data_IF_363894394448
#
_entry.id   IF_363894394448
#
_cell.length_a   1.000
_cell.length_b   1.000
_cell.length_c   1.000
_cell.angle_alpha   90.00
_cell.angle_beta   90.00
_cell.angle_gamma   90.00
#
_symmetry.space_group_name_H-M   'P 1'
#
loop_
_entity.id
_entity.type
_entity.pdbx_description
1 polymer ?
#
# COMPACT_ATOMS: atom_id res chain seq x y z
N UNK A 1 -3.32 -7.81 -27.97
CA UNK A 1 -4.23 -7.88 -26.71
C UNK A 1 -3.23 -6.84 -25.58
N UNK A 2 -3.43 -6.23 -25.46
CA UNK A 2 -2.28 -4.88 -24.34
C UNK A 2 -3.12 -5.53 -23.25
N UNK A 3 -2.68 -6.25 -22.20
CA UNK A 3 -2.85 -6.48 -20.52
C UNK A 3 -3.51 -5.04 -19.90
N UNK A 4 -4.45 -4.48 -20.06
CA UNK A 4 -5.01 -3.61 -19.49
C UNK A 4 -4.72 -4.06 -17.93
N UNK A 5 -4.32 -3.46 -17.06
CA UNK A 5 -4.70 -3.82 -15.32
C UNK A 5 -5.68 -3.40 -14.93
N UNK A 6 -6.74 -3.86 -14.85
CA UNK A 6 -8.19 -3.42 -14.17
C UNK A 6 -8.11 -3.24 -12.68
N UNK A 7 -7.19 -3.34 -12.56
CA UNK A 7 -6.96 -3.02 -10.63
C UNK A 7 -8.04 -2.13 -10.13
N UNK A 8 -9.06 -3.02 -9.57
CA UNK A 8 -10.34 -1.95 -8.81
C UNK A 8 -9.14 -1.16 -7.83
N UNK A 9 -8.39 -1.74 -6.89
CA UNK A 9 -7.39 -0.79 -5.74
C UNK A 9 -6.97 0.56 -6.51
N UNK A 10 -6.24 0.17 -7.66
CA UNK A 10 -5.47 0.96 -8.40
C UNK A 10 -6.65 2.38 -9.23
N UNK A 11 -7.65 1.46 -9.95
CA UNK A 11 -8.81 2.66 -9.92
C UNK A 11 -9.21 3.65 -8.78
N UNK A 12 -9.80 2.69 -7.78
CA UNK A 12 -10.03 3.46 -6.50
C UNK A 12 -8.98 4.25 -6.05
N UNK A 13 -7.74 4.06 -5.94
CA UNK A 13 -6.77 4.65 -5.65
C UNK A 13 -6.58 6.06 -6.32
N UNK A 14 -6.34 5.97 -7.49
CA UNK A 14 -6.28 7.21 -8.66
C UNK A 14 -7.19 8.44 -8.63
N UNK A 15 -8.62 7.97 -8.93
CA UNK A 15 -9.73 8.55 -9.14
C UNK A 15 -9.78 9.20 -7.99
N UNK A 16 -10.36 8.25 -6.70
CA UNK A 16 -10.25 9.30 -5.20
C UNK A 16 -9.29 10.32 -5.37
N UNK A 17 -7.91 10.09 -5.19
CA UNK A 17 -6.78 11.04 -4.91
C UNK A 17 -7.30 12.29 -5.64
N UNK A 18 -7.05 11.67 -6.67
CA UNK A 18 -7.53 12.86 -8.05
C UNK A 18 -8.53 13.87 -7.75
N UNK A 19 -9.74 13.19 -7.32
CA UNK A 19 -11.12 14.41 -7.24
C UNK A 19 -10.87 14.96 -5.34
N UNK A 20 -10.46 14.01 -4.47
CA UNK A 20 -9.92 14.46 -3.22
C UNK A 20 -9.41 15.66 -3.17
N UNK A 21 -8.05 15.33 -4.13
CA UNK A 21 -7.07 16.96 -3.87
C UNK A 21 -7.59 17.92 -4.61
N UNK A 22 -8.60 18.31 -5.45
CA UNK A 22 -9.35 19.32 -6.16
C UNK A 22 -10.49 19.70 -5.57
N UNK A 23 -10.99 18.87 -4.37
CA UNK A 23 -12.53 19.64 -3.42
C UNK A 23 -11.34 19.45 -2.30
N UNK A 24 -10.41 19.08 -1.69
CA UNK A 24 -10.00 19.38 -0.28
C UNK A 24 -9.97 21.42 -0.16
N UNK A 25 -10.38 21.88 1.26
CA UNK A 25 -10.08 22.98 1.40
C UNK A 25 -8.51 23.84 1.12
N UNK A 26 -8.21 24.07 0.61
CA UNK A 26 -6.57 25.12 1.08
C UNK A 26 -6.96 25.78 2.53
N UNK A 27 -5.86 25.87 3.35
CA UNK A 27 -5.19 26.71 4.07
C UNK A 27 -5.65 28.50 3.95
N UNK A 28 -6.60 29.12 3.33
CA UNK A 28 -6.68 30.71 3.68
C UNK A 28 -6.75 31.29 5.00
N UNK A 29 -5.57 31.09 5.16
CA UNK A 29 -4.88 31.83 6.58
C UNK A 29 -6.27 32.71 7.58
N UNK A 30 -5.63 31.96 8.72
CA UNK A 30 -6.05 32.57 10.25
C UNK A 30 -7.47 33.83 9.99
N UNK A 31 -8.66 33.37 10.21
CA UNK A 31 -10.12 34.15 10.54
C UNK A 31 -10.06 33.69 12.39
N UNK A 32 -9.28 34.90 13.17
CA UNK A 32 -9.56 35.11 14.36
C UNK A 32 -11.23 34.86 14.68
N UNK A 33 -11.01 33.82 15.38
CA UNK A 33 -12.47 33.15 16.16
C UNK A 33 -13.66 32.76 15.81
N UNK A 34 -13.60 32.09 14.33
CA UNK A 34 -14.40 31.05 13.86
C UNK A 34 -13.52 30.08 13.29
N UNK A 35 -13.50 28.52 13.94
CA UNK A 35 -13.02 27.91 13.27
C UNK A 35 -13.28 27.68 11.65
N UNK A 36 -11.83 27.87 10.88
CA UNK A 36 -11.98 27.53 9.27
C UNK A 36 -12.83 26.12 8.71
N UNK A 37 -13.22 26.34 7.57
CA UNK A 37 -13.54 25.11 6.99
C UNK A 37 -12.93 23.71 7.14
N UNK A 38 -11.45 24.14 6.45
CA UNK A 38 -9.82 23.68 6.39
C UNK A 38 -10.11 22.86 8.21
N UNK A 39 -9.84 23.43 9.23
CA UNK A 39 -9.79 22.70 10.40
C UNK A 39 -10.86 21.81 10.54
N UNK A 40 -12.36 22.06 10.34
CA UNK A 40 -13.75 21.18 10.69
C UNK A 40 -13.28 20.09 9.34
N UNK A 41 -12.91 20.16 8.46
CA UNK A 41 -12.73 19.33 7.37
C UNK A 41 -11.42 18.48 8.14
N UNK A 42 -10.55 18.59 8.45
CA UNK A 42 -9.59 17.58 8.96
C UNK A 42 -10.18 16.81 10.58
N UNK A 43 -10.87 17.87 11.02
CA UNK A 43 -11.58 16.93 12.56
C UNK A 43 -12.27 15.62 11.88
N UNK A 44 -13.58 15.91 10.56
CA UNK A 44 -14.20 15.24 10.36
C UNK A 44 -13.20 14.05 10.25
N UNK A 45 -12.06 14.47 9.54
CA UNK A 45 -11.23 13.21 8.34
C UNK A 45 -11.06 11.99 9.74
N UNK A 46 -10.20 12.85 10.95
CA UNK A 46 -9.83 11.96 12.23
C UNK A 46 -10.98 11.35 12.83
N UNK A 47 -11.93 12.17 13.03
CA UNK A 47 -13.27 11.21 13.57
C UNK A 47 -13.54 9.89 13.24
N UNK A 48 -13.27 9.51 11.81
CA UNK A 48 -13.21 8.51 10.53
C UNK A 48 -12.33 8.28 10.81
N UNK A 49 -11.31 7.89 10.76
CA UNK A 49 -9.93 7.61 10.71
C UNK A 49 -9.54 7.33 9.41
N UNK A 50 -9.61 8.17 8.57
CA UNK A 50 -9.11 8.81 7.38
C UNK A 50 -7.85 9.35 7.24
N UNK A 51 -7.02 8.56 6.86
CA UNK A 51 -5.99 9.26 7.31
C UNK A 51 -5.32 8.98 5.95
N UNK A 52 -4.48 10.16 5.52
CA UNK A 52 -3.41 10.41 4.41
C UNK A 52 -1.90 9.66 4.68
N UNK A 53 -1.59 9.06 4.12
CA UNK A 53 -0.19 8.44 4.07
C UNK A 53 1.24 9.50 4.24
N UNK A 54 1.88 9.16 4.89
CA UNK A 54 3.34 10.10 5.08
C UNK A 54 4.25 9.67 3.55
N UNK A 55 3.79 8.60 3.20
CA UNK A 55 4.84 8.24 1.59
C UNK A 55 3.40 8.48 0.42
N UNK A 56 4.13 8.62 -0.33
CA UNK A 56 3.04 9.00 -1.97
C UNK A 56 2.93 10.14 -1.83
N UNK A 57 3.80 11.36 -1.66
CA UNK A 57 3.22 12.85 -1.02
C UNK A 57 2.20 13.09 -0.69
N UNK A 58 1.42 12.13 0.87
CA UNK A 58 0.57 11.91 1.04
C UNK A 58 -1.18 11.96 0.61
N UNK A 59 -0.80 10.68 -0.19
CA UNK A 59 -2.15 10.37 -0.69
C UNK A 59 -3.11 9.48 0.38
N UNK A 60 -4.40 9.28 -0.08
CA UNK A 60 -5.22 8.41 0.55
C UNK A 60 -4.81 6.98 0.17
N UNK A 61 -4.90 5.79 1.07
CA UNK A 61 -4.61 4.47 0.64
C UNK A 61 -5.94 3.82 0.51
N UNK A 62 -5.80 2.68 0.42
CA UNK A 62 -7.10 1.67 -0.53
C UNK A 62 -8.02 2.14 0.96
N UNK A 63 -8.28 1.42 2.00
CA UNK A 63 -8.92 1.90 3.14
C UNK A 63 -9.44 3.13 3.22
N UNK A 64 -8.13 3.93 3.22
CA UNK A 64 -8.83 5.67 3.22
C UNK A 64 -9.92 6.20 2.09
N UNK A 65 -9.22 5.62 1.09
CA UNK A 65 -10.47 5.89 -0.29
C UNK A 65 -11.98 5.52 0.23
N UNK A 66 -11.61 3.95 0.35
CA UNK A 66 -13.39 3.75 0.46
C UNK A 66 -13.80 3.95 1.75
N UNK A 67 -12.91 4.63 3.00
CA UNK A 67 -14.04 5.42 3.95
C UNK A 67 -14.05 6.83 3.83
N UNK A 68 -12.95 7.73 3.27
CA UNK A 68 -14.03 8.79 2.05
C UNK A 68 -14.90 8.72 1.57
N UNK A 69 -14.66 7.62 0.45
CA UNK A 69 -15.95 7.91 -0.46
C UNK A 69 -17.68 7.30 0.37
N UNK A 70 -17.66 6.43 1.58
CA UNK A 70 -18.62 6.32 2.53
C UNK A 70 -18.73 7.89 3.04
N UNK A 71 -17.82 8.31 3.70
CA UNK A 71 -18.80 9.81 4.91
C UNK A 71 -19.12 10.73 3.30
N UNK A 72 -18.47 11.02 2.46
CA UNK A 72 -18.78 11.83 1.46
C UNK A 72 -19.86 11.46 0.85
N UNK A 73 -20.53 10.11 0.76
CA UNK A 73 -21.66 9.96 0.30
C UNK A 73 -22.83 10.23 1.64
N UNK A 74 -22.49 9.98 2.67
CA UNK A 74 -23.41 10.29 3.71
C UNK A 74 -23.50 11.84 4.24
N UNK A 75 -23.08 12.58 3.51
CA UNK A 75 -22.37 14.02 4.02
C UNK A 75 -22.07 14.60 4.99
N UNK A 76 -20.69 13.60 5.62
CA UNK A 76 -20.14 13.35 7.00
C UNK A 76 -18.81 14.52 6.91
N UNK A 77 -18.42 14.67 5.40
CA UNK A 77 -17.20 15.17 5.46
C UNK A 77 -17.46 16.74 4.88
N UNK A 78 -17.37 18.13 5.27
CA UNK A 78 -18.05 19.53 5.24
C UNK A 78 -16.43 19.63 4.05
N UNK A 79 -17.02 20.14 2.93
CA UNK A 79 -16.35 21.13 1.48
C UNK A 79 -17.26 22.27 1.50
N UNK A 80 -15.86 22.84 0.90
CA UNK A 80 -16.66 24.35 0.21
C UNK A 80 -18.10 23.72 -0.55
N UNK A 81 -18.59 25.18 -0.65
CA UNK A 81 -20.00 25.39 -1.55
C UNK A 81 -18.76 25.07 -3.39
N UNK A 82 -17.93 25.51 -3.54
CA UNK A 82 -17.53 25.83 -4.87
C UNK A 82 -16.78 24.47 -5.38
N UNK A 83 -16.32 23.26 -4.51
CA UNK A 83 -16.67 21.92 -4.52
C UNK A 83 -17.16 20.68 -5.02
N UNK A 84 -18.85 21.45 -4.82
CA UNK A 84 -19.40 20.91 -5.41
C UNK A 84 -19.44 19.73 -6.14
N UNK A 85 -18.95 19.93 -7.53
CA UNK A 85 -19.05 19.13 -8.48
C UNK A 85 -17.79 18.19 -8.33
N UNK A 86 -16.95 18.15 -7.36
CA UNK A 86 -15.82 16.94 -7.38
C UNK A 86 -16.32 16.19 -6.09
N UNK A 87 -17.59 16.57 -5.59
CA UNK A 87 -18.25 15.77 -4.45
C UNK A 87 -18.83 15.01 -4.86
N UNK A 88 -20.40 15.66 -6.15
CA UNK A 88 -21.17 14.94 -6.71
C UNK A 88 -20.19 13.61 -7.69
N UNK A 89 -19.21 13.83 -8.22
CA UNK A 89 -18.10 12.75 -8.65
C UNK A 89 -17.75 12.10 -7.74
N UNK A 90 -17.25 12.40 -6.31
CA UNK A 90 -16.74 11.28 -5.40
C UNK A 90 -18.26 10.58 -5.25
N UNK A 91 -19.03 10.89 -4.97
CA UNK A 91 -20.53 10.08 -4.96
C UNK A 91 -20.94 9.39 -5.91
N UNK A 92 -20.78 9.55 -6.88
CA UNK A 92 -21.00 9.12 -7.96
C UNK A 92 -19.68 7.55 -8.43
N UNK A 93 -18.89 7.57 -7.80
CA UNK A 93 -17.74 7.01 -7.84
C UNK A 93 -18.17 6.14 -6.84
N UNK A 94 -18.30 6.56 -5.67
CA UNK A 94 -18.82 5.24 -4.54
C UNK A 94 -20.07 4.53 -5.15
N UNK A 95 -21.02 4.91 -5.70
CA UNK A 95 -22.03 3.84 -6.37
C UNK A 95 -21.19 2.87 -7.22
N UNK A 96 -20.73 3.41 -8.09
CA UNK A 96 -19.69 2.55 -9.28
C UNK A 96 -18.83 1.52 -8.43
N UNK A 97 -18.17 1.73 -7.05
CA UNK A 97 -17.75 1.03 -6.24
C UNK A 97 -18.56 -0.42 -5.49
N UNK A 98 -19.84 0.21 -5.20
CA UNK A 98 -20.49 -0.62 -4.48
C UNK A 98 -21.20 -2.02 -5.36
N UNK A 99 -21.50 -0.79 -6.82
CA UNK A 99 -22.46 -1.99 -8.24
C UNK A 99 -21.10 -2.56 -8.49
N UNK A 100 -20.09 -2.71 -8.70
CA UNK A 100 -19.18 -3.43 -9.52
C UNK A 100 -17.47 -3.66 -9.18
N UNK A 101 -17.18 -3.23 -7.73
CA UNK A 101 -15.49 -3.48 -7.43
C UNK A 101 -15.75 -4.60 -6.53
N UNK A 102 -17.18 -4.97 -5.88
CA UNK A 102 -16.64 -6.51 -5.50
C UNK A 102 -16.62 -7.40 -6.26
N UNK A 103 -16.89 -8.43 -5.29
CA UNK A 103 -16.60 -10.11 -6.21
C UNK A 103 -17.93 -10.03 -7.06
N UNK A 104 -18.95 -9.74 -6.67
CA UNK A 104 -20.20 -9.89 -7.34
C UNK A 104 -20.34 -8.03 -8.25
N UNK A 105 -20.97 -7.93 -8.89
CA UNK A 105 -21.44 -7.00 -9.53
C UNK A 105 -23.07 -6.60 -9.45
N UNK A 106 -23.83 -5.89 -9.37
CA UNK A 106 -25.25 -5.37 -8.66
C UNK A 106 -26.05 -4.94 -10.19
N UNK A 107 -27.05 -4.88 -10.48
CA UNK A 107 -28.07 -4.69 -11.16
C UNK A 107 -27.63 -3.19 -11.35
N UNK A 108 -27.77 -2.90 -12.60
CA UNK A 108 -27.72 -1.21 -12.99
C UNK A 108 -26.09 -0.82 -13.04
N UNK A 109 -25.48 -1.61 -12.59
CA UNK A 109 -23.62 -1.52 -12.52
C UNK A 109 -22.98 -0.30 -14.09
N UNK A 110 -23.94 -0.81 -14.86
CA UNK A 110 -23.34 0.27 -15.82
C UNK A 110 -23.93 1.60 -15.97
N UNK A 111 -25.01 1.84 -15.64
CA UNK A 111 -25.72 3.19 -15.23
C UNK A 111 -25.07 4.06 -14.75
N UNK A 112 -24.56 3.44 -13.47
CA UNK A 112 -23.56 3.79 -12.23
C UNK A 112 -22.63 4.76 -13.31
N UNK A 113 -21.69 3.68 -13.75
CA UNK A 113 -20.30 3.92 -14.40
C UNK A 113 -20.80 5.24 -15.64
N UNK A 114 -21.94 5.21 -16.07
CA UNK A 114 -22.11 6.43 -17.05
C UNK A 114 -22.51 7.96 -16.06
N UNK A 115 -23.53 7.11 -15.06
CA UNK A 115 -23.06 8.71 -14.10
C UNK A 115 -22.01 9.26 -13.77
N UNK A 116 -21.01 8.25 -13.03
CA UNK A 116 -19.77 9.04 -12.72
C UNK A 116 -19.09 9.19 -14.08
N UNK A 117 -19.16 8.79 -15.55
CA UNK A 117 -19.08 9.45 -16.73
C UNK A 117 -19.35 11.06 -16.55
N UNK A 118 -20.57 11.38 -16.59
CA UNK A 118 -21.11 12.55 -16.63
C UNK A 118 -20.27 13.26 -15.26
N UNK A 119 -20.24 13.21 -14.17
CA UNK A 119 -19.93 13.42 -12.95
C UNK A 119 -18.64 14.05 -13.24
N UNK A 120 -17.59 13.03 -13.97
CA UNK A 120 -16.28 13.45 -13.90
C UNK A 120 -16.34 14.60 -15.16
N UNK A 121 -17.18 14.29 -16.10
CA UNK A 121 -17.08 15.39 -17.24
C UNK A 121 -17.52 17.12 -16.40
N UNK A 122 -18.27 17.16 -15.82
CA UNK A 122 -18.78 18.06 -15.09
C UNK A 122 -17.82 18.92 -14.60
N UNK A 123 -16.96 18.12 -13.75
CA UNK A 123 -15.77 18.96 -12.71
C UNK A 123 -14.90 19.62 -13.84
N UNK A 124 -14.22 19.51 -15.20
CA UNK A 124 -13.68 19.87 -16.13
C UNK A 124 -12.02 19.43 -15.65
N UNK A 125 -11.96 18.92 -14.96
CA UNK A 125 -10.19 17.74 -14.43
C UNK A 125 -10.07 16.84 -16.07
N UNK A 126 -8.97 16.85 -16.24
CA UNK A 126 -8.43 16.29 -17.67
C UNK A 126 -8.45 14.63 -17.49
N UNK A 127 -8.87 13.99 -17.98
CA UNK A 127 -9.10 12.32 -17.88
C UNK A 127 -7.61 12.03 -17.66
N UNK A 128 -7.68 11.03 -16.87
CA UNK A 128 -6.66 9.84 -16.46
C UNK A 128 -7.27 8.84 -17.09
N UNK A 129 -5.72 8.39 -17.44
CA UNK A 129 -5.80 6.84 -17.62
C UNK A 129 -6.58 5.68 -16.91
N UNK A 130 -6.74 6.18 -15.26
CA UNK A 130 -7.48 5.25 -14.99
C UNK A 130 -9.00 5.50 -14.73
N UNK A 131 -9.68 6.92 -15.19
CA UNK A 131 -10.92 7.34 -15.50
C UNK A 131 -11.40 6.58 -16.89
N UNK A 132 -10.42 6.91 -18.04
CA UNK A 132 -10.48 6.04 -19.42
C UNK A 132 -10.67 4.53 -18.70
N UNK A 133 -9.59 4.12 -18.19
CA UNK A 133 -10.15 2.54 -17.80
C UNK A 133 -11.39 1.87 -17.40
N UNK A 134 -11.75 2.98 -16.41
CA UNK A 134 -13.04 2.78 -15.60
C UNK A 134 -14.30 2.87 -16.55
N UNK A 135 -14.20 4.10 -17.10
CA UNK A 135 -15.45 4.19 -17.97
C UNK A 135 -15.73 3.95 -19.54
N UNK A 136 -14.23 3.33 -20.29
CA UNK A 136 -14.46 2.46 -21.55
C UNK A 136 -13.79 0.97 -21.53
N UNK A 137 -13.11 0.78 -20.16
CA UNK A 137 -12.99 -0.58 -20.17
C UNK A 137 -13.45 -1.84 -19.61
N UNK A 138 -13.97 -1.48 -18.42
CA UNK A 138 -14.56 -1.86 -17.41
C UNK A 138 -15.52 -2.28 -17.67
N UNK A 139 -16.37 -1.72 -18.62
CA UNK A 139 -17.81 -2.19 -19.12
C UNK A 139 -17.27 -3.28 -20.35
N UNK A 140 -16.32 -2.91 -21.26
CA UNK A 140 -16.29 -4.22 -22.09
C UNK A 140 -15.50 -5.33 -21.69
N UNK A 141 -14.57 -5.42 -20.30
CA UNK A 141 -14.21 -6.49 -19.59
C UNK A 141 -15.06 -7.71 -18.98
N UNK A 142 -16.16 -6.46 -18.62
CA UNK A 142 -17.43 -7.36 -17.62
C UNK A 142 -18.19 -7.86 -18.17
N UNK A 143 -18.34 -7.08 -19.40
CA UNK A 143 -19.48 -8.13 -20.73
C UNK A 143 -18.74 -9.41 -21.75
N UNK A 144 -17.43 -9.22 -21.73
CA UNK A 144 -16.52 -9.77 -22.94
C UNK A 144 -15.81 -11.07 -22.71
N UNK A 145 -15.18 -10.98 -21.20
CA UNK A 145 -13.78 -11.81 -20.20
C UNK A 145 -14.38 -12.04 -19.93
N UNK A 146 -15.46 -11.94 -18.62
CA UNK A 146 -15.79 -12.39 -17.48
C UNK A 146 -16.79 -13.82 -18.13
N UNK A 147 -17.05 -14.81 -17.68
CA UNK A 147 -17.60 -16.18 -17.76
C UNK A 147 -18.70 -15.83 -17.14
N UNK A 148 -18.86 -15.33 -16.23
CA UNK A 148 -19.98 -15.34 -15.15
C UNK A 148 -20.70 -13.81 -15.22
N UNK A 149 -22.22 -13.97 -15.25
CA UNK A 149 -23.28 -12.60 -15.95
C UNK A 149 -23.02 -11.69 -14.00
N UNK A 150 -22.72 -12.42 -13.38
CA UNK A 150 -22.68 -11.39 -11.98
C UNK A 150 -21.71 -11.05 -11.29
N UNK A 151 -20.47 -11.35 -12.23
CA UNK A 151 -19.08 -11.29 -11.23
C UNK A 151 -18.71 -9.85 -11.67
N UNK A 152 -17.93 -9.26 -10.81
CA UNK A 152 -17.73 -8.01 -10.49
C UNK A 152 -15.98 -8.00 -10.24
N UNK A 153 -15.24 -6.43 -10.32
CA UNK A 153 -14.05 -6.46 -10.16
C UNK A 153 -12.60 -7.44 -9.42
N UNK A 154 -13.88 -7.74 -8.54
CA UNK A 154 -13.05 -8.21 -7.06
C UNK A 154 -11.96 -9.49 -6.91
N UNK A 155 -12.38 -10.28 -8.39
CA UNK A 155 -12.16 -11.67 -8.92
C UNK A 155 -10.51 -10.72 -9.61
N UNK A 156 -10.44 -10.15 -10.18
CA UNK A 156 -9.35 -9.43 -10.61
C UNK A 156 -8.90 -8.39 -10.05
N UNK A 157 -9.19 -8.64 -8.29
CA UNK A 157 -8.47 -7.37 -7.64
C UNK A 157 -6.74 -7.91 -7.60
N UNK A 158 -6.04 -7.37 -7.46
CA UNK A 158 -4.44 -7.46 -7.03
C UNK A 158 -4.17 -7.47 -5.51
N UNK A 159 -5.31 -7.27 -4.64
CA UNK A 159 -5.19 -7.46 -3.40
C UNK A 159 -4.63 -8.76 -2.81
N UNK A 160 -4.68 -9.52 -3.88
CA UNK A 160 -4.46 -11.05 -3.05
C UNK A 160 -2.82 -10.86 -3.32
N UNK A 161 -2.17 -10.18 -3.78
CA UNK A 161 -0.77 -9.87 -4.60
C UNK A 161 -0.19 -9.08 -3.08
N UNK A 162 -0.71 -7.85 -3.01
CA UNK A 162 -0.58 -7.12 -2.14
C UNK A 162 -0.12 -7.56 -0.97
N UNK A 163 -1.19 -8.58 -0.28
CA UNK A 163 -1.01 -9.31 0.96
C UNK A 163 0.15 -9.97 0.75
N UNK A 164 0.34 -10.53 0.09
CA UNK A 164 1.36 -11.31 -0.11
C UNK A 164 2.64 -10.80 0.11
N UNK A 165 2.86 -9.23 -1.02
CA UNK A 165 4.23 -8.84 -0.67
C UNK A 165 3.85 -7.97 0.74
N UNK A 166 3.23 -7.90 1.57
CA UNK A 166 3.49 -7.38 2.61
C UNK A 166 3.82 -8.33 4.07
N UNK A 167 3.17 -10.01 3.65
CA UNK A 167 4.08 -11.05 4.51
C UNK A 167 5.26 -11.55 4.10
N UNK A 168 5.39 -11.58 3.05
CA UNK A 168 6.77 -11.54 2.60
C UNK A 168 7.84 -10.38 2.77
N UNK A 169 7.07 -9.13 2.97
CA UNK A 169 8.45 -8.39 3.55
C UNK A 169 8.42 -8.17 5.10
N UNK A 170 7.51 -8.87 5.72
CA UNK A 170 7.53 -8.40 6.86
C UNK A 170 8.51 -10.28 7.39
N UNK A 171 8.66 -11.22 6.73
CA UNK A 171 9.44 -12.64 6.90
C UNK A 171 10.71 -11.45 6.86
N UNK A 172 11.21 -11.28 5.34
CA UNK A 172 12.64 -10.76 5.28
C UNK A 172 12.74 -10.03 6.39
N UNK A 173 12.23 -8.97 7.11
CA UNK A 173 12.00 -7.81 7.77
C UNK A 173 12.41 -8.49 8.57
N UNK A 174 12.20 -9.85 9.88
CA UNK A 174 12.31 -10.17 10.97
C UNK A 174 13.23 -11.26 10.84
N UNK A 175 13.47 -11.73 10.10
CA UNK A 175 14.30 -12.93 9.61
C UNK A 175 15.37 -12.85 8.89
N UNK A 176 15.60 -11.94 7.61
CA UNK A 176 16.61 -12.59 6.25
C UNK A 176 17.48 -10.84 6.42
N UNK A 177 16.96 -10.08 6.89
CA UNK A 177 17.01 -8.60 6.34
C UNK A 177 18.98 -8.46 6.80
N UNK A 178 19.50 -8.26 5.65
CA UNK A 178 20.49 -7.70 5.63
C UNK A 178 20.74 -6.60 4.70
N UNK A 179 21.72 -5.49 5.28
CA UNK A 179 22.14 -4.60 3.83
C UNK A 179 22.60 -4.89 2.40
N UNK A 180 21.96 -4.35 1.33
CA UNK A 180 22.45 -4.78 -0.06
C UNK A 180 23.90 -5.15 -0.47
N UNK A 181 24.74 -3.99 0.52
CA UNK A 181 26.12 -4.40 0.63
C UNK A 181 26.52 -5.32 1.06
N UNK A 182 25.95 -6.14 1.36
CA UNK A 182 26.27 -7.35 2.66
C UNK A 182 26.53 -8.57 1.65
N UNK A 183 27.59 -8.90 1.67
CA UNK A 183 27.96 -10.47 0.73
C UNK A 183 27.03 -11.61 1.08
N UNK A 184 26.17 -11.92 1.95
CA UNK A 184 25.07 -12.52 2.70
C UNK A 184 23.89 -12.25 1.53
N UNK A 185 23.69 -11.08 1.29
CA UNK A 185 21.96 -10.65 0.71
C UNK A 185 21.63 -11.48 0.10
N UNK A 186 22.65 -12.11 -1.59
CA UNK A 186 21.64 -12.80 -2.38
C UNK A 186 21.59 -14.19 -1.54
N UNK A 187 22.13 -14.96 -1.07
CA UNK A 187 21.77 -15.72 -0.14
C UNK A 187 20.77 -15.91 0.64
N UNK A 188 20.76 -14.49 1.75
CA UNK A 188 19.69 -14.62 2.67
C UNK A 188 18.14 -14.42 1.76
N UNK A 189 18.44 -13.74 0.94
CA UNK A 189 16.79 -13.46 -0.59
C UNK A 189 16.75 -14.36 -0.87
N UNK A 190 17.49 -15.71 -1.21
CA UNK A 190 16.89 -16.76 -1.95
C UNK A 190 16.37 -17.62 -0.23
N UNK A 191 17.16 -17.80 0.33
CA UNK A 191 16.51 -18.32 1.27
C UNK A 191 15.54 -17.82 2.08
N UNK A 192 14.87 -16.75 1.89
CA UNK A 192 14.34 -15.95 2.59
C UNK A 192 12.91 -16.54 1.40
N UNK A 193 12.63 -16.38 0.34
CA UNK A 193 12.02 -17.06 -0.82
C UNK A 193 11.45 -18.60 -0.85
N UNK A 194 12.47 -19.76 -0.35
CA UNK A 194 12.67 -20.48 -0.67
C UNK A 194 11.86 -21.14 0.65
N UNK A 195 12.34 -20.28 2.31
CA UNK A 195 11.54 -20.37 3.44
C UNK A 195 10.32 -20.21 3.22
N UNK A 196 9.74 -18.74 2.10
CA UNK A 196 8.68 -18.14 2.13
C UNK A 196 7.64 -19.18 0.90
N UNK A 197 8.06 -20.18 0.52
CA UNK A 197 6.79 -20.38 -0.06
C UNK A 197 6.88 -22.27 0.10
N UNK A 198 7.70 -22.74 1.29
CA UNK A 198 7.81 -24.01 1.71
C UNK A 198 7.12 -24.05 2.83
N UNK A 199 7.28 -22.87 3.90
CA UNK A 199 6.45 -22.99 5.46
C UNK A 199 5.11 -22.81 5.05
N UNK A 200 4.19 -23.67 5.25
CA UNK A 200 2.68 -23.14 5.44
C UNK A 200 2.39 -22.27 6.05
N UNK A 201 2.72 -22.33 7.05
CA UNK A 201 2.54 -22.54 8.84
C UNK A 201 3.13 -21.19 9.73
N UNK A 202 2.84 -20.06 8.72
CA UNK A 202 3.87 -18.85 9.15
C UNK A 202 4.09 -18.08 10.07
N UNK A 203 2.85 -17.89 10.60
CA UNK A 203 2.43 -17.69 12.45
C UNK A 203 2.91 -18.61 13.45
N UNK A 204 4.18 -19.71 13.45
CA UNK A 204 4.72 -20.48 14.46
C UNK A 204 5.84 -21.21 14.19
N UNK A 205 6.20 -20.70 12.79
CA UNK A 205 7.56 -20.76 12.45
C UNK A 205 9.19 -19.84 12.89
N UNK A 206 9.19 -20.56 13.86
CA UNK A 206 10.98 -20.46 14.70
C UNK A 206 11.98 -20.63 14.10
N UNK A 207 12.85 -19.92 13.65
CA UNK A 207 14.11 -20.89 13.04
C UNK A 207 14.46 -21.49 14.10
N UNK A 208 14.83 -22.80 13.71
CA UNK A 208 16.03 -23.87 14.05
C UNK A 208 16.83 -23.56 13.12
N UNK A 209 17.88 -22.41 13.60
CA UNK A 209 19.27 -22.11 13.02
C UNK A 209 20.51 -23.06 13.80
N UNK A 210 20.13 -24.24 14.07
CA UNK A 210 20.91 -25.36 14.55
C UNK A 210 21.52 -26.24 13.45
N UNK A 211 23.00 -26.26 13.03
CA UNK A 211 23.06 -26.98 12.00
C UNK A 211 24.54 -26.59 10.76
N UNK A 212 25.25 -25.49 11.35
CA UNK A 212 26.18 -25.11 10.58
C UNK A 212 27.58 -26.49 10.77
N UNK A 213 27.27 -27.23 10.19
CA UNK A 213 28.87 -28.07 10.67
C UNK A 213 29.69 -27.90 9.96
N UNK A 214 30.63 -27.32 11.06
CA UNK A 214 32.10 -26.94 10.46
C UNK A 214 32.84 -28.27 10.02
N UNK A 215 33.25 -28.25 8.88
CA UNK A 215 33.97 -29.23 7.74
C UNK A 215 35.37 -29.41 8.77
N UNK A 216 35.33 -30.39 9.67
CA UNK A 216 36.42 -31.01 9.86
C UNK A 216 37.53 -31.38 8.56
N UNK A 217 38.65 -30.60 9.17
CA UNK A 217 39.78 -30.80 7.73
C UNK A 217 40.99 -32.18 9.11
N UNK A 218 40.57 -33.00 8.11
CA UNK A 218 41.84 -34.44 9.09
C UNK A 218 42.92 -34.66 8.18
N UNK A 219 44.53 -34.50 8.75
CA UNK A 219 45.64 -34.88 8.01
C UNK A 219 46.70 -33.58 8.37
N UNK A 220 47.66 -33.43 9.74
CA UNK A 220 48.52 -34.44 9.74
C UNK A 220 49.70 -33.69 9.66
N UNK A 221 50.62 -32.94 9.87
CA UNK A 221 52.38 -33.39 10.68
C UNK A 221 52.83 -32.15 11.24
N UNK A 222 53.58 -32.91 12.58
CA UNK A 222 54.37 -32.48 12.67
C UNK A 222 55.35 -31.06 13.08
N UNK A 223 55.29 -30.43 14.44
CA UNK A 223 56.26 -30.34 15.34
C UNK A 223 57.56 -29.48 14.81
N UNK A 224 57.27 -28.03 15.13
CA UNK A 224 58.61 -27.74 15.91
C UNK A 224 58.83 -26.46 17.05
N UNK A 225 59.20 -26.98 18.25
CA UNK A 225 59.25 -26.30 18.88
C UNK A 225 59.86 -24.99 19.10
N UNK A 226 59.35 -23.63 19.99
CA UNK A 226 60.33 -22.99 20.89
C UNK A 226 59.55 -22.09 21.54
N UNK A 227 59.98 -22.77 22.94
CA UNK A 227 59.96 -21.89 24.40
C UNK A 227 60.83 -20.21 24.17
N UNK A 228 60.12 -19.76 24.79
CA UNK A 228 60.69 -18.24 25.87
C UNK A 228 59.45 -17.29 26.43
N UNK A 229 59.26 -17.60 27.73
CA UNK A 229 59.74 -16.63 28.69
C UNK A 229 59.12 -15.13 28.29
N UNK A 230 57.88 -15.31 29.36
CA UNK A 230 57.43 -14.18 30.47
C UNK A 230 58.05 -12.71 30.20
N UNK A 231 56.97 -11.48 30.06
CA UNK A 231 57.10 -10.43 30.32
C UNK A 231 56.07 -9.85 31.34
N UNK A 232 55.99 -9.46 32.53
CA UNK A 232 54.54 -8.78 32.79
C UNK A 232 55.30 -7.23 33.23
N UNK A 233 54.63 -6.41 32.59
CA UNK A 233 54.11 -4.94 33.36
C UNK A 233 52.85 -4.08 32.57
N UNK A 234 52.14 -3.39 32.97
CA UNK A 234 52.33 -2.69 34.35
C UNK A 234 51.93 -1.13 34.00
N UNK A 235 50.62 -1.01 34.34
CA UNK A 235 50.37 0.40 34.41
C UNK A 235 49.61 1.15 33.52
N UNK A 236 48.09 1.56 33.68
CA UNK A 236 47.29 3.37 34.21
C UNK A 236 47.17 3.75 32.78
N UNK A 237 45.85 3.98 32.77
CA UNK A 237 45.22 5.31 32.88
C UNK A 237 45.09 6.45 31.95
N UNK A 238 44.56 6.85 30.78
CA UNK A 238 44.23 8.29 30.61
C UNK A 238 43.12 8.50 30.07
N UNK A 239 42.40 9.38 31.06
CA UNK A 239 40.87 10.18 30.81
C UNK A 239 40.64 10.23 29.22
N UNK A 240 39.19 10.73 28.96
CA UNK A 240 38.62 11.68 27.96
C UNK A 240 38.99 13.22 28.03
N UNK A 241 39.26 14.00 27.21
CA UNK A 241 38.06 15.47 27.15
C UNK A 241 37.08 15.48 26.33
N UNK A 242 35.90 16.09 26.79
CA UNK A 242 35.42 16.84 26.11
C UNK A 242 34.67 17.03 24.47
#
# INVERSE_FOLDING_TARGET
MEILSLSPLHLLLGITNKLYDAARPSDNGYTQGNRTLDSRHRESLVARGIRRSSYFDGALEGNGCSRLLDAVYDDEIPFAASAEVYVTALKALKVVKDMCFGLTRQAGWRDSIVAFRSAWSNTGLRWTPKVHILCDHVVEYLENYEADDDVGLGLSSEQSGESLHARVQRVWNQLFKVNADNELFSQRLIDCMVTYNWNLQWDEAQRSMGGMKSCEAEGSDEISDYSSTSEEQGLDGFDKPE
#
